data_IF_811978905051
#
_entry.id   IF_811978905051
#
_cell.length_a   1.000
_cell.length_b   1.000
_cell.length_c   1.000
_cell.angle_alpha   90.00
_cell.angle_beta   90.00
_cell.angle_gamma   90.00
#
_symmetry.space_group_name_H-M   'P 1'
#
loop_
_entity.id
_entity.type
_entity.pdbx_description
1 polymer ?
#
# COMPACT_ATOMS: atom_id res chain seq x y z
N UNK A 1 -11.24 -45.24 24.05
CA UNK A 1 -12.44 -45.37 23.06
C UNK A 1 -12.73 -44.17 22.23
N UNK A 2 -11.20 -44.08 21.24
CA UNK A 2 -10.60 -44.58 20.31
C UNK A 2 -11.46 -44.52 19.13
N UNK A 3 -11.68 -43.67 18.19
CA UNK A 3 -11.48 -43.74 16.95
C UNK A 3 -12.60 -42.87 16.19
N UNK A 4 -12.02 -42.25 14.58
CA UNK A 4 -12.44 -42.42 13.67
C UNK A 4 -13.69 -41.15 13.71
N UNK A 5 -13.43 -39.91 12.53
CA UNK A 5 -13.72 -39.34 11.80
C UNK A 5 -12.82 -39.23 10.75
N UNK A 6 -13.57 -39.14 9.19
CA UNK A 6 -12.78 -39.73 8.47
C UNK A 6 -11.93 -38.90 7.69
N UNK A 7 -11.24 -39.36 6.76
CA UNK A 7 -10.32 -38.68 5.59
C UNK A 7 -10.91 -38.06 4.47
N UNK A 8 -10.88 -37.20 4.30
CA UNK A 8 -11.24 -36.87 2.92
C UNK A 8 -10.60 -36.68 1.65
N UNK A 9 -10.70 -37.15 0.48
CA UNK A 9 -9.38 -37.16 -0.30
C UNK A 9 -8.43 -36.07 -0.52
N UNK A 10 -7.17 -36.07 -1.14
CA UNK A 10 -6.06 -34.94 -1.31
C UNK A 10 -6.14 -35.08 -3.11
N UNK A 11 -6.79 -34.14 -3.09
CA UNK A 11 -6.86 -33.85 -4.62
C UNK A 11 -5.80 -33.37 -4.96
N UNK A 12 -4.65 -33.84 -5.66
CA UNK A 12 -3.29 -33.98 -5.98
C UNK A 12 -3.21 -33.42 -7.55
N UNK A 13 -3.50 -32.02 -7.84
CA UNK A 13 -2.93 -31.12 -9.33
C UNK A 13 -1.75 -31.59 -9.51
N UNK A 14 -1.52 -32.23 -10.20
CA UNK A 14 -0.55 -32.70 -11.46
C UNK A 14 -0.51 -31.35 -12.27
N UNK A 15 -0.01 -30.42 -12.09
CA UNK A 15 0.64 -29.77 -13.10
C UNK A 15 2.04 -29.98 -13.69
N UNK A 16 2.08 -30.90 -14.87
CA UNK A 16 3.20 -30.93 -15.76
C UNK A 16 3.60 -29.68 -16.65
N UNK A 17 4.88 -29.32 -16.51
CA UNK A 17 4.72 -28.35 -17.81
C UNK A 17 6.93 -28.00 -17.07
N UNK A 18 7.47 -28.44 -17.70
CA UNK A 18 8.72 -27.81 -17.78
C UNK A 18 8.83 -26.59 -18.51
N UNK A 19 8.67 -25.06 -18.72
CA UNK A 19 8.90 -23.91 -18.97
C UNK A 19 9.81 -23.44 -18.77
N UNK A 20 11.19 -22.88 -19.72
CA UNK A 20 11.78 -22.26 -19.49
C UNK A 20 11.71 -20.67 -19.75
N UNK A 21 12.48 -19.49 -19.21
CA UNK A 21 11.90 -18.32 -18.92
C UNK A 21 11.22 -17.61 -19.87
N UNK A 22 11.43 -18.03 -21.50
CA UNK A 22 10.98 -17.80 -22.89
C UNK A 22 9.12 -18.24 -23.09
N UNK A 23 9.06 -19.49 -22.32
CA UNK A 23 7.74 -19.84 -22.11
C UNK A 23 6.55 -19.49 -20.88
N UNK A 24 6.87 -18.39 -19.47
CA UNK A 24 6.06 -18.12 -19.26
C UNK A 24 6.08 -16.45 -19.54
N UNK A 25 6.83 -15.70 -20.22
CA UNK A 25 6.58 -14.60 -20.76
C UNK A 25 5.99 -14.63 -22.35
N UNK A 26 6.26 -15.66 -22.98
CA UNK A 26 5.04 -15.96 -24.06
C UNK A 26 3.42 -16.49 -23.75
N UNK A 27 3.44 -16.93 -22.31
CA UNK A 27 2.41 -17.10 -22.06
C UNK A 27 1.24 -16.34 -21.25
N UNK A 28 2.02 -14.92 -20.62
CA UNK A 28 1.26 -13.69 -20.45
C UNK A 28 0.75 -13.10 -22.02
N UNK A 29 1.82 -12.76 -22.70
CA UNK A 29 1.34 -12.14 -23.81
C UNK A 29 -0.10 -12.55 -24.84
N UNK A 30 0.07 -13.78 -24.86
CA UNK A 30 -1.09 -14.22 -25.53
C UNK A 30 -2.32 -14.31 -24.73
N UNK A 31 -2.24 -14.55 -23.05
CA UNK A 31 -4.10 -14.15 -22.33
C UNK A 31 -4.17 -12.62 -22.52
N UNK A 32 -2.67 -11.68 -22.64
CA UNK A 32 -3.49 -10.37 -22.48
C UNK A 32 -3.86 -9.82 -23.83
N UNK A 33 -3.42 -10.28 -25.14
CA UNK A 33 -4.26 -10.22 -26.53
C UNK A 33 -4.93 -10.48 -26.47
N UNK A 34 -6.14 -11.73 -25.57
CA UNK A 34 -7.22 -11.93 -25.68
C UNK A 34 -8.07 -11.36 -24.86
N UNK A 35 -7.31 -10.76 -23.74
CA UNK A 35 -8.41 -9.81 -22.91
C UNK A 35 -8.21 -8.45 -23.74
N UNK A 36 -7.46 -7.71 -24.14
CA UNK A 36 -7.13 -6.82 -25.29
C UNK A 36 -8.79 -6.46 -26.20
N UNK A 37 -8.72 -7.75 -26.79
CA UNK A 37 -9.66 -7.76 -28.02
C UNK A 37 -11.27 -7.76 -27.49
N UNK A 38 -11.37 -8.41 -25.97
CA UNK A 38 -12.09 -8.24 -25.16
C UNK A 38 -12.54 -7.17 -24.67
N UNK A 39 -12.12 -6.39 -23.73
CA UNK A 39 -12.15 -4.64 -23.31
C UNK A 39 -12.45 -4.03 -24.74
N UNK A 40 -11.97 -3.98 -25.79
CA UNK A 40 -12.05 -3.11 -26.89
C UNK A 40 -13.33 -3.44 -27.85
N UNK A 41 -13.76 -4.57 -27.86
CA UNK A 41 -15.31 -5.12 -28.27
C UNK A 41 -16.06 -3.94 -27.08
N UNK A 42 -16.13 -3.93 -25.56
CA UNK A 42 -16.64 -3.93 -24.37
C UNK A 42 -16.90 -1.93 -24.36
N UNK A 43 -15.96 -1.10 -25.00
CA UNK A 43 -15.60 0.04 -25.01
C UNK A 43 -16.19 0.68 -26.73
N UNK A 44 -16.18 -0.33 -27.68
CA UNK A 44 -16.79 -0.08 -28.91
C UNK A 44 -18.19 -0.06 -28.60
N UNK A 45 -18.42 -1.23 -27.87
CA UNK A 45 -20.34 -1.36 -27.72
C UNK A 45 -20.55 -0.15 -26.90
N UNK A 46 -19.78 0.37 -26.27
CA UNK A 46 -20.14 1.50 -24.99
C UNK A 46 -20.36 2.43 -25.81
N UNK A 47 -19.21 2.67 -26.88
CA UNK A 47 -19.49 4.22 -27.35
C UNK A 47 -20.56 4.13 -28.79
N UNK A 48 -21.16 2.81 -28.76
CA UNK A 48 -22.25 2.68 -29.96
C UNK A 48 -23.46 2.40 -29.55
N UNK A 49 -23.83 2.98 -28.28
CA UNK A 49 -24.78 3.03 -27.42
C UNK A 49 -25.14 4.51 -26.83
N UNK A 50 -24.63 5.33 -27.19
CA UNK A 50 -25.24 6.87 -26.28
C UNK A 50 -25.07 7.03 -25.46
N UNK A 51 -24.22 6.69 -23.89
CA UNK A 51 -24.19 6.63 -23.16
C UNK A 51 -22.55 7.92 -22.82
N UNK A 52 -23.30 8.75 -22.66
CA UNK A 52 -22.02 9.96 -22.45
C UNK A 52 -20.62 9.57 -22.36
N UNK A 53 -19.99 9.88 -23.03
CA UNK A 53 -18.61 10.05 -22.95
C UNK A 53 -18.39 11.30 -22.30
N UNK A 54 -17.94 11.06 -20.75
CA UNK A 54 -18.19 12.50 -19.70
C UNK A 54 -16.16 12.58 -20.29
N UNK A 55 -16.40 13.84 -21.07
CA UNK A 55 -15.14 14.38 -21.54
C UNK A 55 -14.35 15.15 -20.59
N UNK A 56 -13.36 14.34 -20.41
CA UNK A 56 -12.09 14.79 -19.32
C UNK A 56 -11.78 15.77 -20.10
N UNK A 57 -12.03 17.12 -19.03
CA UNK A 57 -11.00 18.17 -19.69
C UNK A 57 -9.48 18.07 -19.79
N UNK A 58 -9.15 17.98 -19.99
CA UNK A 58 -7.36 17.78 -20.77
C UNK A 58 -7.17 18.81 -20.03
N UNK A 59 -6.02 19.38 -19.00
CA UNK A 59 -5.04 20.00 -18.41
C UNK A 59 -3.87 19.68 -19.02
N UNK A 60 -3.56 20.41 -20.10
CA UNK A 60 -1.82 19.99 -20.17
C UNK A 60 -0.88 20.61 -19.28
N UNK A 61 -0.09 19.42 -18.96
CA UNK A 61 0.82 19.86 -17.86
C UNK A 61 1.91 19.59 -19.07
N UNK A 62 2.73 20.04 -18.54
CA UNK A 62 4.33 20.18 -19.78
C UNK A 62 5.39 19.20 -18.90
N UNK A 63 4.87 18.00 -19.81
CA UNK A 63 5.32 16.43 -19.78
C UNK A 63 5.71 16.16 -20.96
N UNK A 64 7.31 16.84 -21.72
CA UNK A 64 7.83 16.48 -22.98
C UNK A 64 8.85 15.56 -22.34
N UNK A 65 9.42 14.82 -23.36
CA UNK A 65 10.48 14.13 -23.40
C UNK A 65 10.09 12.50 -22.99
N UNK A 66 9.69 11.32 -23.15
CA UNK A 66 9.72 10.47 -24.38
C UNK A 66 8.54 9.83 -25.01
N UNK A 67 8.79 10.36 -26.02
CA UNK A 67 7.69 9.70 -27.58
C UNK A 67 8.81 9.35 -28.48
N UNK A 68 9.69 8.76 -28.33
CA UNK A 68 10.00 7.64 -29.19
C UNK A 68 10.15 6.09 -28.91
N UNK A 69 9.46 5.05 -29.38
CA UNK A 69 9.73 3.93 -29.63
C UNK A 69 10.00 3.06 -28.26
N UNK A 70 9.23 2.52 -28.03
CA UNK A 70 9.04 1.75 -26.44
C UNK A 70 8.97 0.33 -26.74
N UNK A 71 10.26 -0.09 -26.73
CA UNK A 71 9.66 -1.62 -26.80
C UNK A 71 9.63 -2.37 -25.13
N UNK A 72 9.21 -3.24 -24.81
CA UNK A 72 8.72 -3.76 -23.67
C UNK A 72 9.10 -3.59 -22.30
N UNK A 73 8.53 -3.27 -21.43
CA UNK A 73 9.45 -2.81 -19.78
C UNK A 73 9.54 -3.86 -19.20
N UNK A 74 10.78 -4.70 -19.24
CA UNK A 74 10.90 -5.95 -18.24
C UNK A 74 10.92 -5.44 -17.10
N UNK A 75 10.14 -6.34 -16.20
CA UNK A 75 9.79 -5.94 -14.44
C UNK A 75 10.12 -7.02 -13.69
N UNK A 76 11.32 -7.08 -12.85
CA UNK A 76 11.72 -7.95 -11.94
C UNK A 76 10.50 -7.83 -11.02
N UNK A 77 10.06 -9.14 -10.41
CA UNK A 77 8.94 -9.37 -9.14
C UNK A 77 10.01 -9.84 -8.34
N UNK A 78 10.56 -9.23 -7.67
CA UNK A 78 11.64 -10.11 -6.25
C UNK A 78 11.04 -10.60 -5.01
N UNK A 79 11.33 -11.89 -5.06
CA UNK A 79 10.43 -12.30 -3.44
C UNK A 79 11.27 -13.09 -2.68
N UNK A 80 11.02 -13.07 -1.31
CA UNK A 80 11.44 -13.87 -0.98
C UNK A 80 10.84 -14.87 0.08
N UNK A 81 11.23 -15.92 0.98
CA UNK A 81 10.21 -16.70 1.84
C UNK A 81 9.97 -16.31 2.44
N UNK A 82 8.45 -16.35 2.84
CA UNK A 82 7.49 -15.52 3.86
C UNK A 82 6.79 -14.47 3.23
N UNK A 83 7.05 -13.83 2.05
CA UNK A 83 6.45 -12.64 1.48
C UNK A 83 4.93 -12.39 1.35
N UNK A 84 4.91 -11.41 1.51
CA UNK A 84 3.01 -10.71 1.49
C UNK A 84 2.57 -11.55 0.06
N UNK A 85 1.72 -12.82 -0.30
CA UNK A 85 1.80 -12.87 -1.66
C UNK A 85 0.69 -11.78 -2.35
N UNK A 86 -0.22 -11.22 -1.55
CA UNK A 86 -1.37 -10.57 -2.29
C UNK A 86 -0.65 -9.33 -2.93
N UNK A 87 0.63 -8.88 -2.69
CA UNK A 87 1.55 -7.68 -2.78
C UNK A 87 1.90 -8.13 -4.23
N UNK A 88 2.64 -9.30 -4.77
CA UNK A 88 2.57 -10.03 -5.98
C UNK A 88 1.98 -10.08 -6.76
N UNK A 89 0.59 -10.50 -6.53
CA UNK A 89 -0.20 -10.66 -7.14
C UNK A 89 -1.31 -9.25 -7.68
N UNK A 90 -1.50 -8.28 -7.06
CA UNK A 90 -1.88 -6.90 -7.52
C UNK A 90 -0.80 -6.21 -8.48
N UNK A 91 0.33 -6.56 -7.74
CA UNK A 91 1.50 -5.87 -9.29
C UNK A 91 0.96 -6.49 -10.21
N UNK A 92 1.22 -7.94 -10.55
CA UNK A 92 0.72 -8.41 -11.90
C UNK A 92 -0.38 -7.76 -12.21
N UNK A 93 -1.58 -7.64 -11.58
CA UNK A 93 -2.83 -7.56 -12.26
C UNK A 93 -3.09 -5.93 -12.33
N UNK A 94 -1.93 -4.97 -12.39
CA UNK A 94 -2.20 -4.16 -12.25
C UNK A 94 -1.52 -3.54 -13.89
N UNK A 95 -0.12 -4.44 -13.76
CA UNK A 95 0.19 -4.35 -14.92
C UNK A 95 -0.32 -5.01 -16.24
N UNK A 96 -0.93 -6.21 -16.04
CA UNK A 96 -1.79 -7.32 -16.96
C UNK A 96 -3.08 -6.31 -17.23
N UNK A 97 -3.79 -5.33 -16.68
CA UNK A 97 -4.80 -5.04 -16.96
C UNK A 97 -4.12 -3.06 -17.65
N UNK A 98 -2.77 -2.72 -17.30
CA UNK A 98 -2.05 -1.50 -18.26
C UNK A 98 -1.80 -1.97 -19.38
N UNK A 99 -1.70 -3.49 -20.10
CA UNK A 99 -1.06 -3.93 -21.36
C UNK A 99 -2.70 -3.92 -22.03
N UNK A 100 -3.61 -4.67 -21.38
CA UNK A 100 -5.06 -4.78 -22.05
C UNK A 100 -5.46 -3.05 -22.42
N UNK A 101 -5.31 -2.23 -21.66
CA UNK A 101 -5.84 -0.89 -21.61
C UNK A 101 -4.89 0.10 -21.91
N UNK A 102 -3.87 -0.29 -21.96
CA UNK A 102 -2.65 0.30 -22.90
C UNK A 102 -2.92 0.35 -24.96
N UNK A 103 -3.28 -1.29 -25.08
CA UNK A 103 -3.69 -1.56 -26.56
C UNK A 103 -4.89 -1.00 -26.66
N UNK A 104 -5.79 -0.53 -25.87
CA UNK A 104 -7.16 -0.43 -26.54
C UNK A 104 -7.20 1.59 -26.51
N UNK A 105 -6.00 2.12 -25.91
CA UNK A 105 -6.20 3.67 -25.66
C UNK A 105 -5.08 4.30 -27.00
N UNK A 106 -6.21 5.35 -27.59
CA UNK A 106 -5.39 5.97 -28.83
C UNK A 106 -4.79 5.43 -29.96
N UNK A 107 -4.71 6.29 -31.06
CA UNK A 107 -3.56 5.85 -32.18
C UNK A 107 -2.17 5.47 -31.57
N UNK A 108 -1.70 4.69 -31.91
CA UNK A 108 0.02 4.14 -31.60
C UNK A 108 -0.07 3.32 -30.74
N UNK A 109 0.94 2.50 -31.06
CA UNK A 109 1.11 1.43 -30.03
C UNK A 109 2.38 2.10 -28.45
N UNK A 110 1.78 2.02 -27.43
CA UNK A 110 2.28 2.10 -26.45
C UNK A 110 3.17 0.74 -25.61
N UNK A 111 4.29 1.07 -24.96
CA UNK A 111 5.22 0.02 -24.06
C UNK A 111 4.42 -0.55 -23.06
N UNK A 112 4.88 -1.97 -23.65
CA UNK A 112 4.01 -3.29 -22.78
C UNK A 112 4.74 -3.67 -21.39
N UNK A 113 4.13 -3.89 -20.78
CA UNK A 113 4.68 -4.51 -19.20
C UNK A 113 4.89 -5.99 -19.85
N UNK A 114 6.39 -6.62 -19.43
CA UNK A 114 6.64 -7.98 -18.94
C UNK A 114 7.36 -7.93 -18.18
N UNK A 115 6.66 -9.32 -16.96
CA UNK A 115 7.20 -9.62 -16.05
C UNK A 115 7.75 -11.05 -15.83
N UNK A 116 8.66 -11.14 -14.51
CA UNK A 116 9.23 -12.61 -14.31
C UNK A 116 9.27 -12.53 -12.74
N UNK A 117 8.86 -13.46 -11.87
CA UNK A 117 9.38 -13.80 -10.47
C UNK A 117 10.60 -14.36 -10.50
N UNK A 118 11.28 -13.70 -9.43
CA UNK A 118 13.00 -13.87 -9.20
C UNK A 118 13.07 -13.87 -7.60
N UNK A 119 13.69 -14.76 -7.72
CA UNK A 119 14.45 -15.09 -6.03
C UNK A 119 15.66 -15.14 -6.02
N UNK A 120 16.11 -15.36 -4.84
CA UNK A 120 18.30 -15.08 -4.74
C UNK A 120 18.74 -16.07 -5.54
N UNK A 121 17.82 -17.41 -5.33
CA UNK A 121 18.48 -18.84 -5.80
C UNK A 121 17.65 -19.55 -6.84
N UNK A 122 16.95 -18.48 -7.02
CA UNK A 122 16.11 -19.68 -8.19
C UNK A 122 14.86 -20.51 -7.87
N UNK A 123 15.05 -20.80 -6.46
CA UNK A 123 14.54 -22.17 -6.09
C UNK A 123 12.88 -21.21 -6.00
N UNK A 124 11.84 -22.53 -5.41
CA UNK A 124 10.65 -22.12 -5.33
C UNK A 124 10.26 -21.21 -3.62
N UNK A 125 9.21 -20.28 -3.39
CA UNK A 125 9.36 -19.71 -2.14
C UNK A 125 7.90 -20.31 -1.76
N UNK A 126 7.53 -19.72 -0.85
CA UNK A 126 6.75 -20.04 0.24
C UNK A 126 6.40 -18.47 0.94
N UNK A 127 4.87 -18.24 0.31
CA UNK A 127 4.24 -16.91 1.09
C UNK A 127 4.00 -17.07 2.41
N UNK A 128 3.36 -15.99 2.73
CA UNK A 128 2.85 -15.91 4.31
C UNK A 128 1.69 -16.99 4.47
N UNK A 129 1.26 -16.79 3.42
CA UNK A 129 -0.69 -17.75 2.98
C UNK A 129 -0.17 -18.84 3.24
N UNK A 130 0.88 -19.36 2.80
CA UNK A 130 1.26 -20.71 2.35
C UNK A 130 1.14 -21.18 0.92
N UNK A 131 1.26 -20.22 0.32
CA UNK A 131 0.86 -20.25 -1.49
C UNK A 131 2.61 -20.70 -1.58
N UNK A 132 2.58 -21.58 -2.23
CA UNK A 132 4.15 -21.74 -3.16
C UNK A 132 3.97 -21.25 -4.64
N UNK A 133 5.23 -20.42 -4.25
CA UNK A 133 5.84 -19.59 -6.20
C UNK A 133 6.82 -20.08 -6.40
N UNK A 134 6.89 -21.00 -7.89
CA UNK A 134 7.91 -21.00 -8.16
C UNK A 134 8.57 -19.63 -9.28
N UNK A 135 10.45 -19.71 -8.64
CA UNK A 135 10.70 -18.35 -9.53
C UNK A 135 11.10 -18.55 -11.26
N UNK A 136 11.27 -17.37 -11.94
CA UNK A 136 11.45 -17.85 -13.57
C UNK A 136 12.71 -17.64 -13.72
N UNK A 137 13.35 -17.39 -12.45
CA UNK A 137 15.02 -17.61 -12.13
C UNK A 137 15.69 -16.68 -11.41
N UNK A 138 17.08 -16.66 -10.86
CA UNK A 138 17.96 -15.96 -10.12
C UNK A 138 17.31 -14.22 -10.57
N UNK A 139 17.52 -13.30 -9.48
CA UNK A 139 17.24 -12.29 -9.76
C UNK A 139 18.71 -11.52 -10.11
N UNK A 140 17.89 -10.54 -12.00
CA UNK A 140 19.58 -10.52 -12.44
C UNK A 140 19.95 -8.97 -12.23
N UNK A 141 20.98 -8.80 -11.35
CA UNK A 141 20.96 -7.18 -11.51
C UNK A 141 21.35 -6.77 -13.19
N UNK A 142 21.95 -7.16 -13.63
CA UNK A 142 22.01 -6.93 -15.64
C UNK A 142 20.99 -6.61 -16.09
N UNK A 143 19.42 -7.20 -15.63
CA UNK A 143 18.32 -7.49 -16.60
C UNK A 143 17.50 -6.12 -15.69
N UNK A 144 16.02 -5.75 -16.56
CA UNK A 144 15.03 -5.13 -16.25
C UNK A 144 15.37 -3.83 -16.33
N UNK A 145 14.00 -3.34 -16.56
CA UNK A 145 14.38 -1.63 -16.43
C UNK A 145 13.51 -1.31 -15.21
N UNK A 146 12.75 -2.19 -13.93
CA UNK A 146 12.17 -1.94 -12.96
C UNK A 146 12.26 -3.09 -12.25
N UNK A 147 12.44 -3.12 -11.06
CA UNK A 147 12.85 -4.31 -9.59
C UNK A 147 11.77 -4.20 -9.03
N UNK A 148 10.78 -4.67 -8.45
CA UNK A 148 10.11 -4.51 -7.47
C UNK A 148 9.72 -5.63 -6.20
N UNK A 149 10.67 -5.42 -4.91
CA UNK A 149 10.98 -5.96 -4.24
C UNK A 149 9.56 -5.59 -2.77
N UNK A 150 9.31 -6.91 -2.71
CA UNK A 150 8.18 -7.69 -1.80
C UNK A 150 8.55 -8.24 -0.50
N UNK A 151 7.57 -7.62 0.81
CA UNK A 151 8.52 -7.53 2.24
C UNK A 151 7.44 -8.90 2.44
N UNK A 152 8.17 -9.30 3.76
CA UNK A 152 7.55 -9.85 4.16
C UNK A 152 5.78 -10.06 5.10
N UNK A 153 4.54 -11.36 4.86
CA UNK A 153 3.88 -10.85 5.21
C UNK A 153 2.96 -10.88 6.78
N UNK A 154 3.83 -10.03 7.48
CA UNK A 154 4.00 -9.80 8.93
C UNK A 154 3.59 -8.71 9.65
N UNK A 155 2.94 -8.91 10.91
CA UNK A 155 2.87 -7.57 11.66
C UNK A 155 3.68 -7.03 12.92
N UNK A 156 4.58 -7.75 13.24
CA UNK A 156 5.37 -7.54 14.64
C UNK A 156 6.71 -7.47 13.77
N UNK A 157 7.55 -6.33 14.99
CA UNK A 157 8.87 -5.49 14.26
C UNK A 157 9.73 -6.67 14.33
N UNK A 158 10.24 -7.56 15.37
CA UNK A 158 10.94 -8.65 15.59
C UNK A 158 11.36 -9.66 14.32
N UNK A 159 9.88 -10.34 13.55
CA UNK A 159 10.37 -10.85 12.45
C UNK A 159 10.80 -10.09 11.41
N UNK A 160 10.08 -8.71 11.26
CA UNK A 160 10.81 -7.50 9.99
C UNK A 160 12.05 -7.85 10.00
N UNK A 161 13.14 -7.18 11.53
CA UNK A 161 14.49 -7.25 12.00
C UNK A 161 14.85 -8.79 11.44
N UNK A 162 13.89 -9.57 11.35
CA UNK A 162 14.80 -11.18 11.24
C UNK A 162 14.96 -11.54 9.89
N UNK A 163 14.23 -10.79 9.24
CA UNK A 163 13.64 -11.11 7.58
C UNK A 163 14.79 -10.20 6.62
N UNK A 164 14.80 -9.02 7.32
CA UNK A 164 16.13 -7.98 6.80
C UNK A 164 17.68 -8.77 7.41
N UNK A 165 17.78 -9.40 8.63
CA UNK A 165 19.22 -10.06 8.90
C UNK A 165 19.31 -11.20 8.26
N UNK A 166 18.23 -11.75 7.57
CA UNK A 166 18.38 -13.12 7.24
C UNK A 166 19.87 -13.19 5.56
N UNK A 167 20.68 -13.96 5.62
CA UNK A 167 21.68 -13.86 4.58
C UNK A 167 21.49 -13.74 3.29
N UNK A 168 20.20 -14.13 2.31
CA UNK A 168 19.24 -14.27 1.32
C UNK A 168 18.88 -12.91 1.22
N UNK A 169 18.11 -12.18 2.38
CA UNK A 169 17.69 -11.23 2.36
C UNK A 169 18.83 -9.77 2.43
N UNK A 170 19.81 -10.14 3.04
CA UNK A 170 20.90 -9.04 2.90
C UNK A 170 21.89 -9.26 1.43
N UNK A 171 21.48 -10.28 0.44
CA UNK A 171 22.15 -10.13 -0.59
C UNK A 171 21.56 -9.73 -1.41
N UNK A 172 20.38 -9.35 -1.37
CA UNK A 172 19.70 -8.47 -2.44
C UNK A 172 20.27 -6.82 -2.58
N UNK A 173 21.05 -6.18 -1.14
CA UNK A 173 21.27 -5.00 -1.04
C UNK A 173 22.61 -4.43 -2.66
N UNK A 174 23.54 -5.12 -3.13
CA UNK A 174 24.46 -5.27 -3.58
C UNK A 174 23.58 -5.18 -5.06
N UNK A 175 22.76 -6.47 -5.45
CA UNK A 175 21.68 -6.62 -6.30
C UNK A 175 21.06 -4.91 -6.94
N UNK A 176 20.18 -4.91 -6.20
CA UNK A 176 19.51 -3.80 -5.87
C UNK A 176 20.34 -2.57 -6.32
N UNK A 177 21.67 -2.34 -5.96
CA UNK A 177 22.15 -0.96 -6.50
C UNK A 177 22.79 -1.34 -7.42
N UNK A 178 23.48 -2.92 -7.99
CA UNK A 178 23.93 -2.48 -9.33
C UNK A 178 22.73 -2.15 -10.57
N UNK A 179 21.64 -2.81 -9.85
CA UNK A 179 19.84 -2.42 -10.89
C UNK A 179 19.90 -1.06 -11.07
N UNK A 180 19.73 -0.48 -9.61
CA UNK A 180 20.12 1.37 -10.30
C UNK A 180 21.13 1.84 -10.25
N UNK A 181 22.47 1.36 -10.62
CA UNK A 181 23.42 2.03 -11.07
C UNK A 181 23.08 2.21 -12.68
N UNK A 182 22.50 1.03 -13.46
CA UNK A 182 22.10 1.13 -14.85
C UNK A 182 21.31 2.06 -15.09
N UNK A 183 20.70 2.58 -13.94
CA UNK A 183 19.28 3.26 -14.44
C UNK A 183 17.83 2.98 -14.23
N UNK A 184 18.01 1.50 -13.62
CA UNK A 184 16.92 0.45 -13.18
C UNK A 184 15.91 1.43 -12.54
N UNK A 185 14.43 1.37 -12.46
CA UNK A 185 13.71 1.78 -11.33
C UNK A 185 13.64 0.96 -10.07
N UNK A 186 13.39 1.21 -8.74
CA UNK A 186 13.81 0.24 -7.89
C UNK A 186 12.50 0.64 -7.26
N UNK A 187 11.43 -0.21 -6.38
CA UNK A 187 10.46 0.05 -5.93
C UNK A 187 10.51 -1.28 -4.91
N UNK A 188 9.74 -0.35 -3.57
CA UNK A 188 9.50 -1.20 -2.82
C UNK A 188 8.27 -1.15 -1.58
N UNK A 189 7.61 -1.71 -0.86
CA UNK A 189 6.35 -1.44 -0.17
C UNK A 189 6.47 -1.97 1.19
N UNK A 190 5.76 -1.22 2.48
CA UNK A 190 5.74 -2.00 3.45
C UNK A 190 6.77 -2.41 3.93
N UNK A 191 7.38 -3.29 4.39
CA UNK A 191 8.51 -3.76 5.32
C UNK A 191 9.64 -3.91 4.52
N UNK A 192 9.60 -4.51 3.07
CA UNK A 192 10.21 -4.61 1.98
C UNK A 192 11.03 -3.01 2.01
N UNK A 193 10.67 -1.77 2.16
CA UNK A 193 11.31 -0.76 1.92
C UNK A 193 12.38 -0.96 3.13
N UNK A 194 12.49 -1.58 4.14
CA UNK A 194 13.96 -1.79 5.25
C UNK A 194 14.92 -2.66 4.01
N UNK A 195 14.23 -3.24 3.47
CA UNK A 195 15.15 -3.83 1.99
C UNK A 195 15.87 -2.71 1.19
N UNK A 196 15.25 -1.89 1.07
CA UNK A 196 15.94 -1.09 -0.04
C UNK A 196 16.42 0.16 1.06
N UNK A 197 16.45 0.22 1.88
CA UNK A 197 16.79 1.14 2.93
C UNK A 197 18.34 0.94 3.36
N UNK A 198 18.63 -0.77 3.50
CA UNK A 198 19.64 -1.18 3.67
C UNK A 198 20.51 -1.11 2.56
N UNK A 199 20.24 -0.33 1.21
CA UNK A 199 20.94 -0.43 0.15
C UNK A 199 21.85 1.14 0.25
N UNK A 200 21.47 1.97 0.76
CA UNK A 200 21.57 3.32 1.07
C UNK A 200 20.77 3.96 -0.22
N UNK A 201 20.21 3.69 -1.16
CA UNK A 201 19.59 4.32 -1.92
C UNK A 201 18.51 5.55 -1.99
N UNK A 202 17.74 5.15 -0.60
CA UNK A 202 17.13 6.05 0.34
C UNK A 202 17.62 7.58 0.91
N UNK A 203 18.94 7.16 1.30
CA UNK A 203 19.69 8.40 1.84
C UNK A 203 19.64 9.66 1.26
N UNK A 204 18.94 10.49 2.29
CA UNK A 204 18.63 11.94 1.71
C UNK A 204 17.45 12.01 0.97
N UNK A 205 16.73 11.17 0.13
CA UNK A 205 15.10 11.34 -0.43
C UNK A 205 14.66 11.44 0.43
N UNK A 206 13.35 11.11 0.15
CA UNK A 206 12.00 11.08 0.55
C UNK A 206 11.52 9.83 0.30
N UNK A 207 11.57 9.14 1.57
CA UNK A 207 10.65 7.78 1.43
C UNK A 207 9.39 7.71 2.06
N UNK A 208 8.55 6.79 2.21
CA UNK A 208 7.94 6.52 3.22
C UNK A 208 8.05 4.66 3.68
N UNK A 209 6.75 4.10 4.70
CA UNK A 209 6.48 2.85 5.06
C UNK A 209 5.51 2.49 5.76
N UNK A 210 5.40 1.29 6.04
CA UNK A 210 4.11 0.85 6.98
C UNK A 210 3.97 1.88 8.31
N UNK A 211 3.02 2.26 8.37
CA UNK A 211 3.43 3.78 9.57
C UNK A 211 3.45 3.00 11.28
N UNK A 212 3.17 1.30 11.24
CA UNK A 212 3.84 0.93 12.48
C UNK A 212 4.95 0.37 12.51
N UNK A 213 5.83 0.09 11.28
CA UNK A 213 7.37 0.77 11.20
C UNK A 213 7.73 1.75 11.05
N UNK A 214 7.02 3.08 10.90
CA UNK A 214 7.70 4.48 11.34
C UNK A 214 8.73 4.91 12.68
N UNK A 215 8.54 4.20 13.40
CA UNK A 215 9.28 4.30 14.73
C UNK A 215 10.56 3.94 14.06
N UNK A 216 10.32 2.84 14.15
CA UNK A 216 12.13 1.90 13.59
C UNK A 216 12.86 2.58 12.69
N UNK A 217 12.15 2.98 11.60
CA UNK A 217 12.68 3.38 10.51
C UNK A 217 13.53 4.63 10.73
N UNK A 218 13.01 5.15 11.48
CA UNK A 218 13.37 7.05 11.44
C UNK A 218 14.41 6.15 12.31
N UNK A 219 14.64 5.43 13.53
CA UNK A 219 15.84 4.96 14.23
C UNK A 219 16.78 4.93 13.63
N UNK A 220 16.75 4.09 12.76
CA UNK A 220 17.64 3.01 11.74
C UNK A 220 18.39 3.59 10.88
N UNK A 221 17.27 4.46 9.73
CA UNK A 221 17.60 5.28 8.30
C UNK A 221 17.67 6.53 8.77
N UNK A 222 18.36 7.63 9.39
CA UNK A 222 18.60 8.43 9.95
C UNK A 222 18.20 9.68 8.58
N UNK A 223 19.67 9.12 7.72
CA UNK A 223 19.64 9.92 6.03
C UNK A 223 18.08 9.78 5.60
N UNK A 224 17.23 9.22 5.59
CA UNK A 224 15.95 9.15 5.02
C UNK A 224 15.50 10.44 5.75
N UNK A 225 14.36 10.99 4.78
CA UNK A 225 13.48 11.45 5.38
C UNK A 225 12.26 10.86 5.30
N UNK A 226 11.88 10.50 5.76
CA UNK A 226 10.57 9.46 6.15
C UNK A 226 9.32 10.37 5.97
N UNK A 227 8.45 10.23 5.20
CA UNK A 227 6.94 10.49 4.69
C UNK A 227 5.74 9.51 5.71
N UNK A 228 5.75 9.29 6.30
CA UNK A 228 5.20 8.40 7.13
C UNK A 228 3.84 8.02 6.91
N UNK A 229 2.84 9.23 6.73
CA UNK A 229 2.01 9.50 6.50
C UNK A 229 1.89 8.95 4.66
N UNK A 230 2.18 9.11 4.23
CA UNK A 230 2.40 8.85 2.04
C UNK A 230 2.20 7.80 2.31
N UNK A 231 1.19 7.61 1.41
CA UNK A 231 0.57 5.95 0.75
C UNK A 231 2.04 5.69 -0.08
N UNK A 232 2.84 6.54 -1.06
CA UNK A 232 3.60 6.41 -2.05
C UNK A 232 4.54 7.83 -2.05
N UNK A 233 5.61 7.19 -2.02
CA UNK A 233 6.99 8.39 -2.31
C UNK A 233 7.75 8.08 -3.59
N UNK A 234 8.22 9.03 -4.09
CA UNK A 234 8.88 9.18 -5.49
C UNK A 234 10.54 9.90 -5.31
N UNK A 235 11.60 9.14 -5.33
CA UNK A 235 12.79 9.60 -4.90
C UNK A 235 13.99 9.42 -6.32
N UNK A 236 13.81 10.27 -7.65
CA UNK A 236 14.46 10.21 -8.73
C UNK A 236 13.74 8.60 -9.33
N UNK A 237 14.93 7.65 -9.12
CA UNK A 237 14.37 6.01 -9.87
C UNK A 237 14.11 5.37 -8.84
N UNK A 238 13.55 5.79 -7.32
CA UNK A 238 13.38 5.10 -6.57
C UNK A 238 12.09 5.26 -5.62
N UNK A 239 11.42 4.25 -5.67
CA UNK A 239 9.57 4.52 -5.51
C UNK A 239 9.69 3.49 -3.98
N UNK A 240 9.02 3.82 -3.11
CA UNK A 240 8.53 3.48 -2.00
C UNK A 240 7.12 3.19 -1.56
N UNK A 241 6.38 2.65 -0.69
CA UNK A 241 4.73 2.61 -0.57
C UNK A 241 5.04 2.16 0.95
N UNK A 242 3.66 2.68 1.37
CA UNK A 242 2.93 2.48 2.86
C UNK A 242 2.83 0.91 3.14
N UNK A 243 2.02 0.74 4.07
CA UNK A 243 1.26 -0.09 4.37
C UNK A 243 0.50 -1.26 3.28
N UNK A 244 0.53 -2.73 3.66
CA UNK A 244 0.54 -3.65 2.36
C UNK A 244 -0.47 -3.08 0.98
N UNK A 245 -1.18 -2.80 1.52
CA UNK A 245 -2.12 -2.25 0.44
C UNK A 245 -1.87 -1.33 -0.68
N UNK A 246 -0.97 -0.50 -0.36
CA UNK A 246 -0.23 0.40 -1.02
C UNK A 246 0.43 0.16 -2.04
N UNK A 247 0.58 -1.10 -2.14
CA UNK A 247 1.44 -1.89 -3.02
C UNK A 247 0.24 -1.52 -4.77
N UNK A 248 -0.84 -1.54 -4.64
CA UNK A 248 -1.93 -0.66 -5.74
C UNK A 248 -1.70 0.16 -6.22
N UNK A 249 -1.15 1.22 -5.53
CA UNK A 249 -0.81 2.48 -5.41
C UNK A 249 0.70 2.59 -6.10
N UNK A 250 1.78 1.63 -5.69
CA UNK A 250 3.02 1.42 -6.18
C UNK A 250 2.73 1.33 -7.75
N UNK A 251 1.70 0.53 -7.64
CA UNK A 251 1.95 0.01 -9.22
C UNK A 251 1.29 0.68 -10.38
N UNK A 252 0.24 1.46 -9.88
CA UNK A 252 -0.28 2.65 -10.52
C UNK A 252 0.91 3.92 -10.96
N UNK A 253 1.96 4.42 -9.36
CA UNK A 253 2.57 5.44 -10.03
C UNK A 253 3.20 4.88 -10.97
N UNK A 254 3.44 3.66 -10.75
CA UNK A 254 4.72 2.96 -11.94
C UNK A 254 4.19 2.49 -13.38
N UNK A 255 2.62 2.18 -13.98
CA UNK A 255 2.15 2.74 -14.88
C UNK A 255 1.96 4.27 -15.65
N UNK A 256 1.84 4.80 -14.61
CA UNK A 256 1.53 6.22 -14.23
C UNK A 256 3.07 7.22 -14.90
N UNK A 257 4.06 6.30 -14.68
CA UNK A 257 5.70 6.88 -14.94
C UNK A 257 6.15 6.32 -16.13
N UNK A 258 5.39 5.15 -16.42
CA UNK A 258 6.31 4.91 -17.28
C UNK A 258 5.43 4.67 -18.80
N UNK A 259 4.13 4.30 -18.74
CA UNK A 259 3.05 4.29 -20.02
C UNK A 259 2.43 5.74 -19.75
N UNK A 260 1.92 6.26 -18.79
CA UNK A 260 1.39 7.75 -18.83
C UNK A 260 -0.28 7.85 -17.92
N UNK A 261 -0.06 8.76 -17.41
CA UNK A 261 -1.67 9.02 -16.66
C UNK A 261 -2.94 8.67 -17.06
N UNK A 262 -3.19 8.78 -18.40
CA UNK A 262 -4.68 8.21 -19.18
C UNK A 262 -4.64 6.40 -18.71
N UNK A 263 -3.12 6.05 -18.83
CA UNK A 263 -3.33 4.11 -18.79
C UNK A 263 -3.55 4.30 -17.39
N UNK A 264 -3.07 4.73 -16.21
CA UNK A 264 -3.06 4.45 -15.00
C UNK A 264 -4.62 4.59 -14.16
N UNK A 265 -5.01 6.05 -14.39
CA UNK A 265 -6.30 6.63 -14.22
C UNK A 265 -7.47 5.24 -14.63
N UNK A 266 -7.54 4.60 -16.45
CA UNK A 266 -8.08 3.43 -16.42
C UNK A 266 -8.12 2.51 -15.67
N UNK A 267 -6.77 1.81 -15.54
CA UNK A 267 -6.57 0.95 -15.03
C UNK A 267 -7.26 0.51 -13.11
N UNK A 268 -6.96 1.81 -12.71
CA UNK A 268 -7.93 2.57 -11.39
C UNK A 268 -8.77 2.22 -11.53
N UNK A 269 -9.67 2.70 -12.46
CA UNK A 269 -11.09 2.22 -12.52
C UNK A 269 -11.30 1.07 -13.04
N UNK A 270 -11.25 0.82 -13.45
CA UNK A 270 -10.97 -1.04 -14.28
C UNK A 270 -11.27 -2.04 -13.27
N UNK A 271 -10.36 -2.09 -12.15
CA UNK A 271 -10.00 -2.67 -11.22
C UNK A 271 -10.41 -1.75 -9.67
N UNK A 272 -11.59 -0.98 -9.51
CA UNK A 272 -12.17 -0.79 -8.49
C UNK A 272 -11.10 0.23 -7.36
N UNK A 273 -9.54 0.82 -8.26
CA UNK A 273 -8.73 0.60 -7.14
C UNK A 273 -8.69 2.74 -6.62
N UNK A 274 -9.42 3.20 -5.62
CA UNK A 274 -9.63 4.32 -5.19
C UNK A 274 -8.47 4.92 -5.28
N UNK A 275 -7.83 6.01 -6.10
CA UNK A 275 -6.83 7.00 -6.53
C UNK A 275 -6.60 7.85 -5.64
N UNK A 276 -8.23 8.38 -4.35
CA UNK A 276 -8.28 9.66 -3.91
C UNK A 276 -8.03 9.36 -2.50
N UNK A 277 -7.13 7.94 -1.99
CA UNK A 277 -6.40 7.74 -0.82
C UNK A 277 -5.49 8.66 0.14
N UNK A 278 -4.71 9.22 -0.79
CA UNK A 278 -4.13 10.46 -0.33
C UNK A 278 -2.86 10.31 0.86
N UNK A 279 -3.54 9.72 1.31
CA UNK A 279 -2.60 9.43 2.43
C UNK A 279 -2.75 7.96 3.20
N UNK A 280 -1.81 6.97 3.99
CA UNK A 280 -1.88 6.15 5.23
C UNK A 280 -2.38 6.98 6.06
N UNK A 281 -2.29 7.81 6.60
CA UNK A 281 -2.65 8.83 7.64
C UNK A 281 -4.17 8.06 8.36
N UNK A 282 -5.50 8.06 7.98
CA UNK A 282 -6.51 7.68 8.10
C UNK A 282 -6.64 6.02 8.78
N UNK A 283 -5.58 5.22 8.77
CA UNK A 283 -5.45 3.74 8.18
C UNK A 283 -4.82 2.91 9.62
N UNK A 284 -4.00 4.45 10.75
CA UNK A 284 -3.23 3.82 11.64
C UNK A 284 -3.91 3.34 12.65
N UNK A 285 -4.01 1.63 13.30
CA UNK A 285 -4.50 1.25 14.46
C UNK A 285 -3.65 2.35 15.58
N UNK A 286 -4.29 2.72 16.57
CA UNK A 286 -3.38 3.77 17.21
C UNK A 286 -2.82 2.74 18.92
N UNK A 287 -3.95 1.93 18.39
CA UNK A 287 -2.84 0.88 19.71
C UNK A 287 -2.03 -0.23 19.58
N UNK A 288 -1.89 -0.41 18.36
CA UNK A 288 -0.29 -1.21 17.69
C UNK A 288 0.55 -0.44 17.86
N UNK A 289 0.45 1.21 17.79
CA UNK A 289 1.42 1.49 18.06
C UNK A 289 1.92 2.40 19.85
N UNK A 290 1.29 2.12 20.23
CA UNK A 290 1.47 2.02 21.97
C UNK A 290 1.70 0.90 22.59
N UNK A 291 1.39 -0.19 22.17
CA UNK A 291 1.57 -1.66 23.03
C UNK A 291 3.36 -1.69 23.14
N UNK A 292 3.95 -1.14 22.55
CA UNK A 292 5.59 -1.60 22.75
C UNK A 292 6.03 -0.79 23.82
N UNK A 293 5.55 0.40 24.37
CA UNK A 293 5.76 1.30 25.28
C UNK A 293 5.10 1.66 26.92
N UNK A 294 4.77 0.64 27.50
CA UNK A 294 4.13 0.89 28.79
C UNK A 294 3.17 2.41 29.28
N UNK A 295 4.60 3.32 29.47
CA UNK A 295 4.13 4.97 29.34
C UNK A 295 2.91 5.23 28.22
N UNK A 296 3.23 5.30 27.51
CA UNK A 296 2.34 5.69 26.47
C UNK A 296 1.23 4.48 26.02
N UNK A 297 1.25 3.46 26.55
CA UNK A 297 -0.17 2.17 26.63
C UNK A 297 -1.09 2.72 27.60
N UNK A 298 -0.23 3.07 28.80
CA UNK A 298 -1.35 3.68 29.53
C UNK A 298 -1.83 5.11 29.78
N UNK A 299 -0.60 6.06 28.82
CA UNK A 299 -1.40 7.15 28.40
C UNK A 299 -2.24 7.43 26.98
N UNK A 300 -2.62 6.36 26.47
CA UNK A 300 -3.45 6.10 25.68
C UNK A 300 -4.83 5.58 26.48
N UNK A 301 -4.82 4.68 27.05
CA UNK A 301 -5.64 4.21 27.98
C UNK A 301 -6.68 5.53 28.74
N UNK A 302 -5.88 6.53 29.33
CA UNK A 302 -6.30 7.71 30.01
C UNK A 302 -7.12 8.58 29.40
N UNK A 303 -6.35 8.87 28.14
CA UNK A 303 -6.60 9.85 27.00
C UNK A 303 -8.29 9.20 26.26
N UNK A 304 -8.18 8.11 26.26
CA UNK A 304 -9.24 7.13 25.55
C UNK A 304 -10.58 7.68 26.20
N UNK A 305 -9.87 7.38 27.70
CA UNK A 305 -11.07 7.59 29.02
C UNK A 305 -11.40 8.91 29.06
N UNK A 306 -10.94 9.78 28.67
CA UNK A 306 -11.29 11.28 28.73
C UNK A 306 -11.48 12.37 27.52
N UNK A 307 -12.13 11.44 26.14
CA UNK A 307 -12.05 12.00 25.01
C UNK A 307 -13.25 13.07 25.19
N UNK A 308 -14.37 13.11 25.71
CA UNK A 308 -15.59 14.05 26.24
C UNK A 308 -15.53 15.87 26.93
N UNK A 309 -13.80 15.48 26.90
CA UNK A 309 -13.23 16.64 27.88
C UNK A 309 -12.17 17.57 27.17
N UNK A 310 -11.57 18.46 27.46
CA UNK A 310 -10.39 19.28 27.24
C UNK A 310 -9.76 18.15 28.06
N UNK A 311 -8.43 17.66 27.13
CA UNK A 311 -7.38 16.55 27.28
C UNK A 311 -6.06 18.03 27.41
N UNK A 312 -5.28 18.72 28.42
CA UNK A 312 -4.27 18.86 28.41
C UNK A 312 -2.72 17.71 28.89
N UNK A 313 -1.83 18.64 28.55
CA UNK A 313 -0.61 17.55 28.59
C UNK A 313 -0.18 17.66 30.41
N UNK A 314 -0.90 18.32 31.13
CA UNK A 314 -0.07 18.19 32.60
C UNK A 314 -1.34 17.42 33.03
N UNK A 315 -2.10 17.33 32.30
CA UNK A 315 -3.06 16.28 33.16
C UNK A 315 -2.55 14.76 33.05
N UNK A 316 -2.78 14.51 31.70
CA UNK A 316 -1.93 13.17 31.08
C UNK A 316 -1.33 12.69 32.04
N UNK A 317 0.56 14.29 32.24
CA UNK A 317 1.73 13.91 33.18
C UNK A 317 1.45 13.55 34.08
N UNK A 318 0.48 14.19 35.28
CA UNK A 318 -0.01 13.85 36.49
C UNK A 318 -0.62 12.93 37.00
N UNK A 319 -1.48 12.38 35.40
CA UNK A 319 -2.26 11.20 36.01
C UNK A 319 -1.47 9.82 35.95
N UNK A 320 -0.15 10.26 35.30
CA UNK A 320 0.38 9.01 34.86
C UNK A 320 1.90 8.98 35.93
N UNK A 321 2.33 9.86 36.64
CA UNK A 321 3.32 10.30 37.30
C UNK A 321 4.50 10.60 36.57
N UNK A 322 4.34 11.45 35.66
CA UNK A 322 5.81 11.66 34.91
C UNK A 322 6.01 13.08 34.73
N UNK A 323 7.42 13.34 33.84
CA UNK A 323 7.28 14.81 33.55
C UNK A 323 6.67 14.98 32.03
N UNK A 324 6.20 16.52 31.43
CA UNK A 324 5.37 16.30 30.26
C UNK A 324 6.58 16.08 28.80
N UNK A 325 7.47 16.16 29.62
CA UNK A 325 8.84 16.20 28.42
C UNK A 325 8.90 15.08 28.59
N UNK A 326 9.02 13.88 29.52
CA UNK A 326 9.02 12.12 29.52
C UNK A 326 7.90 11.97 28.31
N UNK A 327 7.15 12.36 28.58
CA UNK A 327 5.63 11.88 27.84
C UNK A 327 5.44 12.30 26.42
N UNK A 328 6.12 13.38 26.01
CA UNK A 328 6.08 13.86 25.23
C UNK A 328 6.98 13.14 24.27
N UNK A 329 8.18 12.81 24.69
CA UNK A 329 9.33 12.02 23.93
C UNK A 329 9.23 10.61 23.88
N UNK A 330 8.42 9.84 24.94
CA UNK A 330 7.89 8.86 24.81
C UNK A 330 6.50 8.62 23.44
N UNK A 331 6.13 9.39 23.60
CA UNK A 331 5.08 9.54 22.10
C UNK A 331 5.68 9.66 20.99
N UNK A 332 6.30 10.50 20.80
CA UNK A 332 7.15 10.73 19.71
C UNK A 332 8.06 9.60 19.31
N UNK A 333 8.36 9.04 20.14
CA UNK A 333 9.58 7.65 20.23
C UNK A 333 8.31 6.52 19.33
N UNK A 334 7.19 6.24 20.16
CA UNK A 334 6.39 5.33 20.14
C UNK A 334 5.30 5.10 18.99
N UNK A 335 5.00 6.40 18.44
CA UNK A 335 4.27 6.79 17.33
C UNK A 335 4.01 7.52 16.71
N UNK A 336 4.96 8.52 16.44
CA UNK A 336 6.10 10.02 15.55
C UNK A 336 5.28 10.60 16.15
N UNK A 337 4.04 10.81 16.98
CA UNK A 337 2.73 11.93 17.06
C UNK A 337 3.36 12.55 18.53
N UNK A 338 3.09 14.00 18.80
CA UNK A 338 2.97 14.60 19.94
C UNK A 338 1.49 13.95 20.75
N UNK A 339 1.87 13.91 22.10
CA UNK A 339 0.41 13.47 22.68
C UNK A 339 -0.82 14.50 22.39
N UNK A 340 -0.79 15.84 22.26
CA UNK A 340 -2.03 16.15 21.70
C UNK A 340 -2.35 15.87 20.85
N UNK A 341 -1.43 15.59 19.78
CA UNK A 341 -2.07 15.35 18.20
C UNK A 341 -2.46 14.06 18.09
N UNK A 342 -2.32 13.23 18.68
CA UNK A 342 -2.66 11.64 19.26
C UNK A 342 -3.93 12.01 19.75
N UNK A 343 -3.90 12.87 20.69
CA UNK A 343 -5.41 12.79 21.10
C UNK A 343 -6.78 13.54 20.26
N UNK A 344 -5.99 14.10 19.47
CA UNK A 344 -7.30 14.99 18.74
C UNK A 344 -7.53 13.92 17.48
N UNK A 345 -6.23 13.05 17.21
CA UNK A 345 -6.48 11.75 16.52
C UNK A 345 -7.80 11.32 16.46
N UNK A 346 -7.76 10.53 17.89
CA UNK A 346 -8.44 9.18 19.23
C UNK A 346 -9.84 9.88 18.90
N UNK A 347 -9.79 11.45 18.71
CA UNK A 347 -11.18 11.69 19.45
C UNK A 347 -11.84 11.57 17.97
N UNK A 348 -11.19 11.97 16.49
CA UNK A 348 -11.96 12.09 15.12
C UNK A 348 -12.37 10.21 14.34
N UNK A 349 -10.94 9.45 15.06
CA UNK A 349 -10.96 7.99 14.62
C UNK A 349 -12.07 7.67 15.66
N UNK A 350 -12.53 7.80 17.03
CA UNK A 350 -13.87 7.55 17.78
C UNK A 350 -15.07 8.47 17.23
N UNK A 351 -15.11 9.50 16.69
CA UNK A 351 -16.00 9.70 16.05
C UNK A 351 -16.86 9.18 15.07
N UNK A 352 -15.80 8.79 13.93
CA UNK A 352 -15.97 8.11 12.58
C UNK A 352 -16.88 7.04 13.02
N UNK A 353 -15.93 5.87 14.43
CA UNK A 353 -16.68 4.75 14.40
C UNK A 353 -17.86 5.29 14.84
N UNK A 354 -18.51 6.15 16.11
CA UNK A 354 -20.18 6.71 16.37
C UNK A 354 -20.90 6.54 15.46
N UNK A 355 -20.22 7.84 14.27
CA UNK A 355 -21.01 8.26 13.35
C UNK A 355 -21.72 6.53 12.29
N UNK A 356 -20.66 5.57 12.45
CA UNK A 356 -20.97 4.22 11.65
C UNK A 356 -21.93 3.44 12.35
N UNK A 357 -22.02 3.31 13.80
CA UNK A 357 -22.22 2.59 14.52
C UNK A 357 -23.34 2.69 14.93
N UNK A 358 -24.09 4.71 15.56
CA UNK A 358 -25.26 4.52 15.87
C UNK A 358 -26.20 5.72 14.93
N UNK A 359 -27.32 6.34 15.29
CA UNK A 359 -27.86 7.16 14.73
C UNK A 359 -27.61 8.85 15.74
N UNK A 360 -27.09 8.99 15.96
CA UNK A 360 -26.76 10.39 16.81
C UNK A 360 -26.36 11.41 15.93
N UNK A 361 -26.63 12.37 16.05
CA UNK A 361 -26.44 13.88 15.75
C UNK A 361 -25.03 14.10 15.68
N UNK A 362 -24.69 14.69 14.50
CA UNK A 362 -23.12 15.26 14.10
C UNK A 362 -22.75 15.64 15.38
N UNK A 363 -23.84 17.09 16.16
CA UNK A 363 -23.61 17.92 16.74
C UNK A 363 -22.79 17.25 18.17
N UNK A 364 -24.41 15.62 18.52
CA UNK A 364 -24.18 15.02 19.90
C UNK A 364 -22.65 14.33 19.70
N UNK A 365 -21.92 14.30 18.42
CA UNK A 365 -21.03 13.21 18.10
C UNK A 365 -19.77 14.09 18.64
N UNK A 366 -19.87 15.63 17.46
CA UNK A 366 -18.84 16.40 18.11
C UNK A 366 -18.50 16.71 19.51
N UNK A 367 -19.76 16.42 20.68
CA UNK A 367 -20.00 16.81 21.79
C UNK A 367 -19.31 15.60 22.49
N UNK A 368 -19.41 14.43 22.59
CA UNK A 368 -19.06 13.47 22.81
C UNK A 368 -17.41 12.83 23.30
N UNK A 369 -16.88 13.99 21.48
CA UNK A 369 -15.16 13.37 21.47
C UNK A 369 -15.14 14.99 21.69
N UNK A 370 -15.65 15.59 22.56
CA UNK A 370 -14.83 16.76 23.26
C UNK A 370 -14.84 18.00 22.56
N UNK A 371 -15.50 18.07 21.50
CA UNK A 371 -15.39 19.38 20.32
C UNK A 371 -16.09 20.36 20.82
N UNK A 372 -16.35 21.37 21.60
CA UNK A 372 -17.42 22.71 21.73
C UNK A 372 -18.07 23.07 20.69
N UNK A 373 -17.47 23.49 19.49
CA UNK A 373 -17.60 23.75 18.22
C UNK A 373 -17.92 22.63 16.87
N UNK A 374 -19.11 22.66 16.43
CA UNK A 374 -19.70 21.38 15.74
C UNK A 374 -18.71 21.59 14.04
N UNK A 375 -18.81 23.50 13.99
CA UNK A 375 -18.37 23.81 13.07
C UNK A 375 -16.37 22.94 12.52
N UNK A 376 -15.68 23.58 14.21
CA UNK A 376 -14.62 22.93 14.29
C UNK A 376 -14.46 21.60 13.73
N UNK A 377 -15.42 21.06 15.05
CA UNK A 377 -14.83 19.57 14.51
C UNK A 377 -15.25 18.60 13.11
N UNK A 378 -16.05 19.69 11.90
CA UNK A 378 -16.66 19.07 10.62
C UNK A 378 -15.47 19.70 10.05
N UNK A 379 -14.91 20.75 10.04
CA UNK A 379 -13.44 21.18 9.55
C UNK A 379 -12.63 20.42 9.80
N UNK A 380 -12.12 19.56 11.09
CA UNK A 380 -11.16 18.76 11.19
C UNK A 380 -11.62 17.86 10.62
N UNK A 381 -12.71 16.90 10.98
CA UNK A 381 -13.27 15.46 10.78
C UNK A 381 -12.93 15.71 8.70
N UNK A 382 -13.43 16.58 8.16
CA UNK A 382 -12.95 16.76 6.52
C UNK A 382 -11.51 16.86 6.35
N UNK A 383 -10.62 17.51 7.12
CA UNK A 383 -8.99 17.38 6.62
C UNK A 383 -8.82 16.11 7.00
N UNK A 384 -8.88 15.31 8.18
CA UNK A 384 -8.54 14.17 8.21
C UNK A 384 -9.41 12.73 7.57
N UNK A 385 -10.27 12.49 7.31
CA UNK A 385 -11.27 11.86 6.56
C UNK A 385 -11.28 12.00 4.51
N UNK A 386 -10.60 13.15 4.28
CA UNK A 386 -11.09 13.57 3.30
C UNK A 386 -12.52 13.63 2.88
N UNK A 387 -13.52 13.40 3.90
CA UNK A 387 -14.96 13.52 3.56
C UNK A 387 -15.81 14.19 4.77
N UNK A 388 -16.57 14.66 4.61
CA UNK A 388 -17.83 15.07 5.51
C UNK A 388 -18.17 14.00 6.58
N UNK A 389 -18.60 14.47 7.87
CA UNK A 389 -19.22 13.41 8.79
C UNK A 389 -20.57 12.62 8.61
N UNK A 390 -21.25 13.56 7.80
CA UNK A 390 -22.53 13.15 6.98
C UNK A 390 -22.40 12.19 6.29
N UNK A 391 -20.98 12.21 4.97
CA UNK A 391 -20.98 12.03 4.05
C UNK A 391 -19.94 10.14 4.27
N UNK A 392 -19.65 10.39 5.46
CA UNK A 392 -18.79 9.01 6.37
C UNK A 392 -20.36 8.15 6.40
N UNK A 393 -21.38 8.95 7.42
CA UNK A 393 -22.59 8.06 7.84
C UNK A 393 -22.86 7.25 6.89
N UNK A 394 -23.48 8.40 5.63
CA UNK A 394 -23.90 7.65 4.29
C UNK A 394 -23.61 6.65 3.82
N UNK A 395 -22.32 6.66 3.83
CA UNK A 395 -21.22 5.26 2.84
C UNK A 395 -21.52 4.04 3.87
N UNK A 396 -21.46 4.41 5.51
CA UNK A 396 -21.50 2.76 6.20
C UNK A 396 -22.79 2.61 6.12
N UNK A 397 -24.04 3.41 6.20
CA UNK A 397 -24.93 2.59 6.36
C UNK A 397 -25.59 2.15 5.08
N UNK A 398 -24.89 2.51 3.89
CA UNK A 398 -25.37 1.80 2.34
C UNK A 398 -24.52 0.38 2.69
N UNK A 399 -23.24 -0.34 3.59
CA UNK A 399 -23.19 -1.25 3.60
C UNK A 399 -24.02 -2.46 4.26
N UNK A 400 -24.58 -1.42 5.98
CA UNK A 400 -25.56 -2.51 6.84
C UNK A 400 -26.89 -2.51 6.34
N UNK A 401 -27.70 -2.01 5.38
CA UNK A 401 -28.89 -2.24 4.57
C UNK A 401 -29.13 -3.64 4.71
N UNK A 402 -29.38 -4.41 5.08
CA UNK A 402 -30.34 -5.89 4.75
C UNK A 402 -30.62 -5.14 3.08
N UNK A 403 -30.16 -6.17 2.29
CA UNK A 403 -31.19 -6.07 1.48
C UNK A 403 -33.08 -6.33 1.91
N UNK A 404 -33.44 -5.55 2.05
CA UNK A 404 -34.73 -5.69 2.08
C UNK A 404 -35.36 -5.51 0.67
N UNK A 405 -36.28 -7.27 0.64
CA UNK A 405 -35.80 -8.09 -0.41
C UNK A 405 -37.03 -7.62 -1.49
N UNK A 406 -37.26 -7.90 -2.99
CA UNK A 406 -38.10 -8.59 -3.79
C UNK A 406 -37.87 -9.55 -4.19
#
# INVERSE_FOLDING_TARGET
>A
MLARLHRAPTLRLQLVGHGSAEGAAKSNDELARRRAECVQRSLCDASGRGEGMIAVAMTKGPDRQRAEVAGPIDVQLVVLDGFFASGLSVTADVLATSNVIGAALGPGPRPQFRWSVRTIDGGPVRSSAGIEIRADGVVDPAAGEVVVVFGPGMADVERVLAVVARPDARSLAPVLRAAHGRGALVAASCSSTFLLAETGLLDGGEATTSWWLAPLFRGRYRAVRLRADAIVCEAGTVFTAGAAMAQLDLSLLLVRRLVGHEVAHACARYLVIDEARGSQAPFLVMEHLTRHDELVARAERWMSAHLDRAVELTDVARALGCSERTLTRHFVAATGLSPLRFVRRLRLETAARLLATTALAVAEVAGLVGYDDERAFRRAFLAHFGRSPIAHRRANRAIRAPQAGE
#
